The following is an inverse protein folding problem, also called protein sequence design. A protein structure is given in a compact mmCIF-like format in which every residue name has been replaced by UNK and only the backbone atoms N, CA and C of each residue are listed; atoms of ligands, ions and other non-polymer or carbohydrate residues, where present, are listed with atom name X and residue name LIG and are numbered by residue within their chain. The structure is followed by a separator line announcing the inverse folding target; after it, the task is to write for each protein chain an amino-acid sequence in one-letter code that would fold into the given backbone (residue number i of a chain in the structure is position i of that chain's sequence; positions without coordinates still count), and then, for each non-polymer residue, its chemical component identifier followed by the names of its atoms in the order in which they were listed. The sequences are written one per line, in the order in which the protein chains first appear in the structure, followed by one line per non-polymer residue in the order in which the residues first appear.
data_IF_423482442666
#
_entry.id   IF_423482442666
#
_cell.length_a   1.000
_cell.length_b   1.000
_cell.length_c   1.000
_cell.angle_alpha   90.00
_cell.angle_beta   90.00
_cell.angle_gamma   90.00
#
_symmetry.space_group_name_H-M   'P 1'
#
loop_
_entity.id
_entity.type
_entity.pdbx_description
1 polymer ?
#
# COMPACT_ATOMS: atom_id res chain seq x y z
N UNK A 1 28.89 15.89 33.01
CA UNK A 1 28.11 15.95 32.23
C UNK A 1 26.65 14.35 32.45
N UNK A 2 25.72 14.67 32.81
CA UNK A 2 24.70 14.30 33.00
C UNK A 2 24.56 12.91 32.11
N UNK A 3 24.38 11.90 32.52
CA UNK A 3 23.83 10.51 31.50
C UNK A 3 23.15 10.41 30.80
N UNK A 4 22.35 11.21 30.83
CA UNK A 4 20.79 11.80 30.31
C UNK A 4 21.26 12.95 29.06
N UNK A 5 21.60 13.82 29.22
CA UNK A 5 22.05 14.76 28.62
C UNK A 5 23.58 14.03 28.04
N UNK A 6 24.28 13.04 27.83
CA UNK A 6 24.94 11.98 26.93
C UNK A 6 24.12 11.51 26.30
N UNK A 7 23.08 10.57 26.83
CA UNK A 7 21.95 9.85 26.00
C UNK A 7 21.45 11.09 24.67
N UNK A 8 20.79 11.63 25.35
CA UNK A 8 19.90 12.64 24.01
C UNK A 8 21.11 13.25 23.01
N UNK A 9 21.93 13.43 23.53
CA UNK A 9 23.49 13.79 22.71
C UNK A 9 23.77 13.07 21.16
N UNK A 10 24.13 11.45 22.18
CA UNK A 10 24.03 10.11 21.60
C UNK A 10 23.37 10.05 20.65
N UNK A 11 21.99 9.76 20.74
CA UNK A 11 21.14 9.83 20.26
C UNK A 11 20.43 10.65 19.05
N UNK A 12 20.89 11.77 19.11
CA UNK A 12 21.26 12.73 18.22
C UNK A 12 22.20 12.98 17.11
N UNK A 13 23.54 12.52 17.96
CA UNK A 13 24.86 12.34 16.85
C UNK A 13 24.71 10.66 15.76
N UNK A 14 23.50 10.06 16.20
CA UNK A 14 23.42 9.17 15.39
C UNK A 14 21.91 9.25 14.43
N UNK A 15 21.49 9.97 14.85
CA UNK A 15 20.24 10.60 13.85
C UNK A 15 20.58 11.03 12.50
N UNK A 16 20.64 10.35 11.46
CA UNK A 16 21.13 11.03 10.16
C UNK A 16 19.84 12.20 9.59
N UNK A 17 20.30 12.82 9.17
CA UNK A 17 19.73 14.07 8.54
C UNK A 17 18.31 13.98 8.20
N UNK A 18 17.59 14.67 9.04
CA UNK A 18 15.60 14.31 8.73
C UNK A 18 15.41 14.36 7.08
N UNK A 19 15.45 12.77 6.59
CA UNK A 19 14.85 13.15 5.35
C UNK A 19 13.41 13.48 5.29
N UNK A 20 13.15 14.77 4.22
CA UNK A 20 11.35 14.85 4.33
C UNK A 20 10.75 13.86 3.34
N UNK A 21 9.33 13.60 3.12
CA UNK A 21 8.58 12.80 2.73
C UNK A 21 8.17 13.75 1.41
N UNK A 22 8.08 13.01 0.02
CA UNK A 22 8.07 11.41 -0.03
C UNK A 22 9.17 10.82 -0.05
N UNK A 23 9.05 9.84 0.63
CA UNK A 23 10.34 9.07 0.96
C UNK A 23 10.83 8.05 -0.17
N UNK A 24 11.86 7.77 -0.38
CA UNK A 24 12.63 7.10 -1.62
C UNK A 24 12.13 5.39 -1.60
N UNK A 25 11.45 4.99 -0.43
CA UNK A 25 11.16 3.75 0.27
C UNK A 25 9.87 3.42 0.32
N UNK A 26 9.25 2.52 0.99
CA UNK A 26 8.19 2.35 1.49
C UNK A 26 7.74 1.50 2.91
N UNK A 27 7.22 3.33 3.17
CA UNK A 27 7.18 3.15 5.21
C UNK A 27 7.00 1.72 5.58
N UNK A 28 7.38 0.99 6.96
CA UNK A 28 6.79 -0.27 7.29
C UNK A 28 5.74 -0.01 8.47
N UNK A 29 5.37 -1.53 8.95
CA UNK A 29 4.64 -1.32 9.52
C UNK A 29 5.27 -0.85 11.16
N UNK A 30 4.77 -0.34 12.08
CA UNK A 30 6.01 0.33 12.96
C UNK A 30 5.62 1.99 12.91
N UNK A 31 6.33 2.52 11.98
CA UNK A 31 5.84 4.13 11.46
C UNK A 31 4.45 4.59 11.85
N UNK A 32 4.11 5.84 12.35
CA UNK A 32 3.08 6.14 13.00
C UNK A 32 2.34 6.49 11.91
N UNK A 33 3.11 6.80 10.88
CA UNK A 33 2.01 7.49 9.54
C UNK A 33 1.06 6.45 8.75
N UNK A 34 1.56 5.27 8.96
CA UNK A 34 0.38 4.48 8.74
C UNK A 34 -0.51 3.96 9.76
N UNK A 35 -1.12 4.75 10.80
CA UNK A 35 -1.93 4.36 11.62
C UNK A 35 -2.39 5.55 12.16
N UNK A 36 -2.36 6.55 11.35
CA UNK A 36 -2.90 7.76 10.97
C UNK A 36 -4.22 7.97 10.04
N UNK A 37 -5.43 8.14 9.95
CA UNK A 37 -6.31 8.92 9.04
C UNK A 37 -5.85 9.91 8.39
N UNK A 38 -5.39 9.83 6.79
CA UNK A 38 -4.89 10.89 5.96
C UNK A 38 -5.78 11.70 5.68
N UNK A 39 -5.20 12.61 5.86
CA UNK A 39 -5.91 14.50 5.89
C UNK A 39 -6.18 14.51 4.06
N UNK A 40 -7.35 14.93 3.78
CA UNK A 40 -7.64 15.34 2.27
C UNK A 40 -6.62 16.19 1.86
N UNK A 41 -6.29 16.31 0.27
CA UNK A 41 -6.02 16.91 -0.33
C UNK A 41 -6.75 18.60 -0.62
N UNK A 42 -6.07 19.36 -0.28
CA UNK A 42 -6.43 20.65 -0.94
C UNK A 42 -5.98 20.66 -2.28
N UNK A 43 -7.44 20.99 -2.91
CA UNK A 43 -7.88 21.13 -4.34
C UNK A 43 -6.82 22.13 -4.85
N UNK A 44 -6.84 23.40 -4.32
CA UNK A 44 -5.70 24.30 -5.30
C UNK A 44 -4.34 23.82 -5.27
N UNK A 45 -3.57 22.64 -4.27
CA UNK A 45 -2.39 21.98 -4.16
C UNK A 45 -2.36 20.76 -4.83
N UNK A 46 -3.38 20.60 -5.56
CA UNK A 46 -3.33 18.72 -6.54
C UNK A 46 -2.74 19.15 -7.25
N UNK A 47 -2.05 19.91 -7.94
CA UNK A 47 -1.37 20.43 -9.22
C UNK A 47 -0.19 20.93 -8.58
N UNK A 48 0.19 20.83 -7.20
CA UNK A 48 1.76 21.81 -7.49
C UNK A 48 2.88 20.61 -7.29
N UNK A 49 3.97 21.08 -7.02
CA UNK A 49 5.18 20.36 -7.27
C UNK A 49 5.21 19.03 -6.35
N UNK A 50 4.73 19.70 -5.04
CA UNK A 50 4.73 18.76 -4.38
C UNK A 50 3.84 17.66 -4.11
N UNK A 51 2.88 17.67 -4.89
CA UNK A 51 2.01 16.36 -5.34
C UNK A 51 2.44 15.80 -6.47
N UNK A 52 2.97 16.14 -7.33
CA UNK A 52 3.30 15.57 -8.38
C UNK A 52 4.49 14.99 -8.46
N UNK A 53 5.57 15.23 -7.16
CA UNK A 53 6.53 14.33 -6.95
C UNK A 53 6.33 13.28 -5.55
N UNK A 54 5.01 13.33 -5.15
CA UNK A 54 4.04 12.27 -4.50
C UNK A 54 3.85 11.24 -5.16
N UNK A 55 3.19 11.69 -6.35
CA UNK A 55 2.43 10.85 -7.97
C UNK A 55 3.65 10.03 -8.32
N UNK A 56 4.49 10.89 -8.84
CA UNK A 56 5.82 10.14 -9.10
C UNK A 56 6.26 9.50 -8.47
N UNK A 57 6.57 9.70 -6.99
CA UNK A 57 7.25 8.48 -6.11
C UNK A 57 6.18 6.85 -5.83
N UNK A 58 5.24 7.50 -5.73
CA UNK A 58 4.25 6.67 -6.01
C UNK A 58 4.44 5.38 -7.17
N UNK A 59 4.02 5.90 -8.20
CA UNK A 59 4.20 4.98 -9.48
C UNK A 59 5.62 4.60 -9.97
N UNK A 60 6.76 5.13 -9.03
CA UNK A 60 8.12 4.66 -9.21
C UNK A 60 8.48 2.98 -7.99
N UNK A 61 7.71 3.41 -7.23
CA UNK A 61 7.62 2.25 -6.32
C UNK A 61 6.61 1.15 -6.60
N UNK A 62 5.23 1.20 -6.67
CA UNK A 62 4.75 0.43 -7.82
C UNK A 62 5.89 -0.19 -8.77
N UNK A 63 6.41 0.42 -9.60
CA UNK A 63 7.01 -0.39 -10.73
C UNK A 63 8.06 -0.91 -10.32
N UNK A 64 8.62 -0.72 -8.97
CA UNK A 64 9.81 -1.34 -8.35
C UNK A 64 9.19 -2.68 -7.94
N UNK A 65 8.19 -2.37 -7.09
CA UNK A 65 7.57 -3.73 -6.38
C UNK A 65 7.40 -4.88 -7.06
N UNK A 66 6.42 -4.35 -8.02
CA UNK A 66 5.04 -5.14 -8.54
C UNK A 66 3.46 -4.96 -7.78
N UNK A 67 3.86 -3.83 -6.98
CA UNK A 67 2.81 -3.57 -6.39
C UNK A 67 1.50 -2.95 -6.94
N UNK A 68 0.53 -3.70 -6.97
CA UNK A 68 -1.13 -3.41 -7.80
C UNK A 68 -1.62 -2.36 -6.98
N UNK A 69 -1.41 -1.84 -5.75
CA UNK A 69 -1.83 -0.51 -5.44
C UNK A 69 -0.69 -0.43 -4.27
N UNK A 70 -0.63 0.82 -4.15
CA UNK A 70 0.05 2.25 -3.43
C UNK A 70 -0.71 3.33 -2.46
N UNK A 71 -0.61 3.68 -1.53
CA UNK A 71 -1.22 4.93 -0.81
C UNK A 71 0.07 6.24 -0.39
N UNK A 72 -0.20 7.33 -0.66
CA UNK A 72 0.68 8.11 -0.10
C UNK A 72 1.26 8.30 1.26
N UNK A 73 0.11 8.06 2.34
CA UNK A 73 0.95 7.27 3.65
C UNK A 73 1.96 6.57 3.64
N UNK A 74 2.08 5.60 2.49
CA UNK A 74 2.98 4.44 2.23
C UNK A 74 4.75 5.10 2.01
N UNK A 75 4.42 6.18 1.58
CA UNK A 75 5.62 7.06 1.09
C UNK A 75 5.97 8.38 2.10
N UNK A 76 5.57 8.24 3.03
CA UNK A 76 5.66 9.28 4.16
C UNK A 76 4.58 10.41 4.26
N UNK A 77 3.25 10.49 3.72
CA UNK A 77 2.81 11.41 3.33
C UNK A 77 0.85 11.20 3.66
N UNK A 78 0.91 12.10 4.60
CA UNK A 78 -0.29 11.55 5.36
C UNK A 78 -1.73 12.41 4.94
N UNK A 79 -1.29 11.93 3.03
CA UNK A 79 -2.85 12.82 2.24
C UNK A 79 -3.52 11.64 1.49
N UNK A 80 -4.85 12.27 1.35
CA UNK A 80 -6.19 11.05 0.78
C UNK A 80 -5.62 10.55 -0.63
N UNK A 81 -4.24 9.65 -0.63
CA UNK A 81 -4.36 9.43 -2.50
C UNK A 81 -3.75 8.35 -2.41
N UNK A 82 -4.28 7.39 -3.02
CA UNK A 82 -3.59 6.60 -3.35
C UNK A 82 -3.31 6.05 -5.10
N UNK A 83 -2.49 5.31 -5.69
CA UNK A 83 -2.57 5.21 -7.05
C UNK A 83 -2.65 3.20 -7.55
N UNK A 84 -3.54 3.05 -8.31
CA UNK A 84 -3.90 1.32 -8.65
C UNK A 84 -3.15 1.33 -9.98
N UNK A 85 -3.01 0.05 -10.29
CA UNK A 85 -2.44 -0.61 -11.40
C UNK A 85 -2.67 -2.10 -11.74
N UNK A 86 -3.78 -3.23 -12.44
CA UNK A 86 -3.50 -4.08 -12.38
C UNK A 86 -2.78 -4.41 -14.03
N UNK A 87 -2.13 -5.20 -13.63
CA UNK A 87 -1.36 -5.87 -15.31
C UNK A 87 -2.57 -6.55 -16.25
N UNK A 88 -2.48 -6.67 -17.32
CA UNK A 88 -3.10 -7.59 -18.30
C UNK A 88 -2.69 -9.10 -18.14
N UNK A 89 -3.70 -9.75 -18.44
CA UNK A 89 -3.19 -11.66 -17.93
C UNK A 89 -1.82 -11.99 -18.50
N UNK A 90 -1.44 -11.50 -19.83
CA UNK A 90 -0.13 -11.79 -20.55
C UNK A 90 1.11 -11.67 -20.16
N UNK A 91 0.79 -10.03 -19.15
CA UNK A 91 1.58 -9.56 -18.43
C UNK A 91 1.98 -10.21 -16.92
N UNK A 92 1.05 -10.72 -16.54
CA UNK A 92 0.66 -11.97 -14.86
C UNK A 92 1.05 -13.18 -15.27
N UNK A 93 2.13 -13.52 -13.96
CA UNK A 93 3.10 -14.63 -13.95
C UNK A 93 1.67 -16.31 -14.28
N UNK A 94 0.64 -15.62 -13.50
CA UNK A 94 -0.09 -17.15 -13.40
C UNK A 94 -1.63 -16.75 -14.26
N UNK A 95 -1.79 -17.42 -15.40
CA UNK A 95 -2.95 -16.78 -15.49
C UNK A 95 -3.67 -17.49 -14.97
N UNK A 96 -3.95 -18.40 -14.49
CA UNK A 96 -4.89 -19.61 -13.58
C UNK A 96 -5.12 -18.44 -12.36
N UNK A 97 -4.30 -18.20 -11.40
CA UNK A 97 -4.46 -17.32 -10.87
C UNK A 97 -5.21 -16.03 -11.19
N UNK A 98 -4.51 -15.48 -12.59
CA UNK A 98 -5.73 -14.20 -12.58
C UNK A 98 -6.81 -14.19 -12.96
N UNK A 99 -7.34 -15.99 -13.39
CA UNK A 99 -8.90 -15.87 -13.75
C UNK A 99 -9.55 -16.60 -12.18
N UNK A 100 -9.00 -17.08 -11.53
CA UNK A 100 -8.95 -17.68 -9.95
C UNK A 100 -9.75 -16.51 -9.51
N UNK A 101 -8.52 -15.25 -9.71
CA UNK A 101 -8.87 -14.01 -8.25
C UNK A 101 -9.93 -13.37 -9.40
N UNK A 102 -10.20 -13.57 -10.58
CA UNK A 102 -11.08 -12.39 -11.11
C UNK A 102 -10.60 -10.99 -11.53
N UNK A 103 -9.21 -11.31 -11.83
CA UNK A 103 -8.65 -10.03 -12.08
C UNK A 103 -8.72 -9.27 -13.42
N UNK A 104 -8.53 -8.17 -13.97
CA UNK A 104 -9.31 -7.63 -15.26
C UNK A 104 -8.11 -6.69 -15.24
N UNK A 105 -7.49 -6.48 -16.51
CA UNK A 105 -6.56 -4.91 -16.00
C UNK A 105 -6.77 -3.69 -15.87
N UNK A 106 -6.60 -3.21 -15.34
CA UNK A 106 -6.64 -1.66 -15.19
C UNK A 106 -5.32 -0.76 -15.10
N UNK A 107 -5.12 0.36 -15.89
CA UNK A 107 -3.83 1.20 -16.30
C UNK A 107 -3.52 2.01 -15.01
N UNK A 108 -2.30 2.52 -15.15
CA UNK A 108 -2.04 3.20 -13.89
C UNK A 108 -2.76 4.40 -13.64
N UNK A 109 -3.68 4.60 -12.96
CA UNK A 109 -4.31 5.87 -12.32
C UNK A 109 -4.54 5.80 -10.76
N UNK A 110 -4.64 7.14 -10.88
CA UNK A 110 -4.32 8.41 -9.07
C UNK A 110 -5.42 8.05 -8.53
N UNK A 111 -6.03 8.16 -7.42
CA UNK A 111 -7.45 8.52 -6.77
C UNK A 111 -7.05 9.67 -5.38
N UNK A 112 -7.50 10.64 -5.63
CA UNK A 112 -7.12 11.80 -4.48
C UNK A 112 -9.13 12.25 -4.12
N UNK A 113 -8.78 12.17 -2.85
CA UNK A 113 -10.05 12.16 -1.59
C UNK A 113 -10.65 11.54 -2.17
N UNK A 114 -10.85 10.00 -2.55
CA UNK A 114 -11.60 9.46 -2.50
C UNK A 114 -12.69 8.69 -1.28
N UNK A 115 -13.80 8.34 -1.58
CA UNK A 115 -14.64 8.03 -0.90
C UNK A 115 -15.12 6.49 -1.58
N UNK A 116 -15.23 4.98 -0.75
CA UNK A 116 -16.08 3.91 -1.73
C UNK A 116 -17.10 3.97 0.03
N UNK A 117 -17.93 3.07 -1.56
CA UNK A 117 -19.37 2.50 -1.17
C UNK A 117 -19.29 1.00 -1.64
N UNK A 118 -19.84 0.49 -0.87
CA UNK A 118 -19.77 -1.31 -0.56
C UNK A 118 -21.32 -1.31 -1.42
N UNK A 119 -21.63 -2.29 -2.67
CA UNK A 119 -22.38 -2.41 -3.43
C UNK A 119 -22.79 -3.98 -3.27
N UNK A 120 -21.77 -4.88 -2.93
CA UNK A 120 -22.11 -6.10 -2.87
C UNK A 120 -21.42 -6.70 -1.48
N UNK A 121 -22.43 -6.92 -0.43
CA UNK A 121 -22.08 -7.55 0.89
C UNK A 121 -21.01 -8.23 0.78
N UNK A 122 -21.52 -9.26 -0.10
CA UNK A 122 -20.82 -10.83 -0.26
C UNK A 122 -19.71 -10.58 0.28
N UNK A 123 -18.52 -11.29 0.74
CA UNK A 123 -17.32 -11.57 1.02
C UNK A 123 -16.35 -12.87 -0.03
N UNK A 124 -15.28 -12.36 -0.13
CA UNK A 124 -14.62 -13.55 -0.54
C UNK A 124 -13.21 -13.52 -0.36
N UNK A 125 -12.82 -14.38 -0.25
CA UNK A 125 -11.71 -14.54 1.13
C UNK A 125 -10.31 -14.73 -0.16
N UNK A 126 -8.87 -14.12 -0.30
CA UNK A 126 -7.78 -14.46 -0.18
C UNK A 126 -6.69 -14.00 0.34
N UNK A 127 -5.95 -14.57 -0.15
CA UNK A 127 -4.08 -14.42 0.66
C UNK A 127 -4.12 -12.54 -0.04
N UNK A 128 -3.99 -11.99 0.83
CA UNK A 128 -3.01 -10.76 0.88
C UNK A 128 -2.15 -10.37 1.56
N UNK A 129 -1.24 -9.45 0.68
CA UNK A 129 0.35 -8.92 0.88
C UNK A 129 -0.03 -7.49 1.37
N UNK A 130 0.72 -7.12 1.69
CA UNK A 130 1.33 -5.18 1.66
C UNK A 130 3.01 -4.50 1.69
N UNK A 131 3.18 -4.17 0.83
CA UNK A 131 4.38 -3.47 0.68
C UNK A 131 4.70 -2.95 1.94
N UNK A 132 4.05 -2.36 2.81
CA UNK A 132 4.42 -1.84 3.88
C UNK A 132 4.24 -2.97 5.24
N UNK A 133 4.09 -4.43 5.11
CA UNK A 133 4.65 -5.56 5.85
C UNK A 133 5.02 -6.78 5.34
N UNK A 134 6.18 -6.54 4.92
CA UNK A 134 7.02 -7.37 4.01
C UNK A 134 7.08 -8.87 4.50
N UNK A 135 7.29 -9.68 3.17
CA UNK A 135 7.36 -11.33 3.98
C UNK A 135 6.30 -11.67 4.87
N UNK A 136 5.28 -11.49 4.94
CA UNK A 136 3.55 -12.15 5.66
C UNK A 136 2.64 -11.58 4.59
N UNK A 137 1.68 -12.62 4.53
CA UNK A 137 0.41 -12.36 3.83
C UNK A 137 -0.19 -13.67 4.80
N UNK A 138 -2.23 -13.45 4.60
CA UNK A 138 -3.01 -13.69 5.08
C UNK A 138 -4.47 -13.47 4.56
N UNK A 139 -4.69 -14.67 5.11
CA UNK A 139 -6.21 -14.60 4.36
C UNK A 139 -7.14 -13.23 5.06
N UNK A 140 -7.60 -12.42 3.88
CA UNK A 140 -8.51 -11.44 4.50
C UNK A 140 -9.52 -11.50 3.66
N UNK A 141 -11.11 -11.38 4.26
CA UNK A 141 -12.32 -10.81 3.81
C UNK A 141 -12.76 -9.87 3.07
N UNK A 142 -12.91 -9.51 1.95
CA UNK A 142 -13.39 -8.65 0.94
C UNK A 142 -14.12 -8.45 0.67
N UNK A 143 -15.42 -7.44 0.33
CA UNK A 143 -16.16 -7.66 -0.44
C UNK A 143 -16.11 -7.39 -1.67
N UNK A 144 -17.30 -7.86 -2.42
CA UNK A 144 -16.94 -8.29 -3.67
C UNK A 144 -16.99 -7.25 -4.92
N UNK A 145 -17.62 -5.86 -4.23
CA UNK A 145 -17.92 -5.17 -5.06
C UNK A 145 -18.08 -3.91 -4.61
N UNK A 146 -17.85 -3.00 -5.00
CA UNK A 146 -17.51 -1.19 -4.64
C UNK A 146 -17.56 -0.20 -5.63
N UNK A 147 -18.03 0.60 -4.96
CA UNK A 147 -18.64 1.59 -5.73
C UNK A 147 -17.20 2.88 -5.34
N UNK A 148 -16.39 3.37 -6.33
CA UNK A 148 -15.51 4.33 -5.78
C UNK A 148 -15.80 6.01 -6.16
N UNK A 149 -16.10 7.19 -5.53
CA UNK A 149 -15.47 8.09 -6.33
C UNK A 149 -14.29 9.04 -5.77
N UNK A 150 -13.98 10.04 -6.37
CA UNK A 150 -13.44 10.96 -6.34
C UNK A 150 -12.77 11.76 -7.21
N UNK A 151 -11.27 12.54 -7.25
CA UNK A 151 -11.00 12.83 -8.42
C UNK A 151 -9.56 12.09 -8.84
N UNK A 152 -8.74 12.62 -10.17
CA UNK A 152 -7.88 12.15 -10.57
C UNK A 152 -6.85 13.44 -10.10
N UNK A 153 -5.64 13.06 -10.94
CA UNK A 153 -4.18 13.53 -10.25
C UNK A 153 -4.35 15.54 -11.04
N UNK A 154 -5.29 15.54 -11.77
CA UNK A 154 -5.56 16.70 -12.46
C UNK A 154 -6.99 17.53 -11.76
N UNK A 155 -7.85 16.95 -10.65
CA UNK A 155 -8.82 17.57 -10.43
C UNK A 155 -10.17 17.02 -10.41
N UNK A 156 -10.00 16.59 -11.98
CA UNK A 156 -11.37 15.79 -12.72
C UNK A 156 -12.26 14.86 -11.68
N UNK A 157 -13.32 14.97 -11.77
CA UNK A 157 -14.09 13.93 -10.78
C UNK A 157 -14.79 13.03 -11.60
N UNK A 158 -14.14 11.44 -10.91
CA UNK A 158 -14.30 10.11 -11.58
C UNK A 158 -14.76 9.21 -10.79
N UNK A 159 -15.95 8.59 -11.39
CA UNK A 159 -15.99 6.91 -10.39
C UNK A 159 -15.99 6.19 -11.57
N UNK A 160 -15.84 4.68 -10.30
CA UNK A 160 -15.96 3.15 -10.82
C UNK A 160 -16.51 2.72 -10.01
N UNK A 161 -17.24 1.45 -10.50
CA UNK A 161 -17.49 0.06 -9.54
C UNK A 161 -16.89 -0.39 -10.07
N UNK A 162 -15.93 -0.92 -8.50
CA UNK A 162 -14.44 -2.31 -8.81
C UNK A 162 -15.54 -3.55 -8.17
N UNK A 163 -14.76 -4.53 -8.77
CA UNK A 163 -14.99 -5.57 -8.62
C UNK A 163 -13.98 -6.89 -8.70
N UNK A 164 -14.09 -8.03 -8.24
CA UNK A 164 -13.12 -8.87 -8.28
C UNK A 164 -12.09 -8.48 -7.26
N UNK A 165 -10.80 -8.82 -8.06
CA UNK A 165 -9.59 -8.16 -7.71
C UNK A 165 -9.22 -6.66 -6.88
N UNK A 166 -9.86 -6.00 -8.21
CA UNK A 166 -9.79 -4.17 -8.37
C UNK A 166 -10.46 -4.19 -7.09
N UNK A 167 -11.64 -4.57 -6.91
CA UNK A 167 -12.51 -4.14 -5.19
C UNK A 167 -11.48 -4.57 -4.24
N UNK A 168 -10.81 -5.50 -4.13
CA UNK A 168 -9.96 -6.10 -2.87
C UNK A 168 -9.31 -5.05 -2.99
N UNK A 169 -8.07 -4.31 -4.18
CA UNK A 169 -7.04 -3.61 -4.17
C UNK A 169 -7.86 -1.98 -3.70
N UNK A 170 -8.99 -1.97 -4.05
CA UNK A 170 -9.59 -0.59 -3.49
C UNK A 170 -9.72 -0.47 -2.34
N UNK A 171 -10.37 -1.71 -1.42
CA UNK A 171 -10.51 -1.69 -0.16
C UNK A 171 -9.59 -1.98 0.77
N UNK A 172 -8.37 -2.56 0.35
CA UNK A 172 -6.66 -2.51 1.03
C UNK A 172 -6.53 -1.00 0.96
N UNK A 173 -6.23 -0.29 -0.13
CA UNK A 173 -5.90 1.33 -0.51
C UNK A 173 -6.78 2.18 0.10
N UNK A 174 -8.21 2.10 0.53
CA UNK A 174 -9.28 2.46 1.05
C UNK A 174 -8.96 2.33 2.86
N UNK A 175 -8.62 1.69 3.47
CA UNK A 175 -8.13 1.04 4.41
C UNK A 175 -6.67 1.97 4.84
N UNK A 176 -5.72 1.76 4.23
CA UNK A 176 -4.86 2.68 4.44
C UNK A 176 -4.63 4.12 4.48
N UNK A 177 -6.23 4.89 3.71
CA UNK A 177 -6.24 6.03 4.05
C UNK A 177 -6.86 6.24 5.25
N UNK A 178 -7.65 4.99 5.83
CA UNK A 178 -8.02 5.10 7.33
C UNK A 178 -6.83 4.95 8.21
N UNK A 179 -5.86 4.68 8.32
CA UNK A 179 -4.81 4.19 9.14
C UNK A 179 -5.18 2.66 9.28
N UNK A 180 -5.13 1.92 8.79
CA UNK A 180 -5.88 0.57 8.83
C UNK A 180 -4.89 -0.43 7.92
N UNK A 181 -4.37 -1.40 8.79
CA UNK A 181 -3.50 -2.29 7.64
C UNK A 181 -4.77 -3.89 7.90
N UNK A 182 -3.87 -4.53 6.42
CA UNK A 182 -4.51 -5.98 6.54
C UNK A 182 -4.79 -6.83 7.59
N UNK A 183 -3.62 -6.41 8.59
CA UNK A 183 -2.95 -7.25 9.80
C UNK A 183 -4.13 -7.27 10.83
N UNK A 184 -5.27 -6.10 10.61
CA UNK A 184 -6.32 -5.63 11.54
C UNK A 184 -7.35 -6.45 11.04
N UNK A 185 -7.45 -7.37 10.18
CA UNK A 185 -8.92 -7.77 9.70
C UNK A 185 -8.82 -8.70 9.31
N UNK A 186 -7.21 -9.74 8.64
CA UNK A 186 -7.03 -10.61 8.34
C UNK A 186 -7.53 -11.63 9.66
N UNK A 187 -8.10 -13.32 8.97
CA UNK A 187 -7.79 -14.20 9.49
C UNK A 187 -7.30 -14.56 10.18
N UNK A 188 -6.98 -14.38 11.62
CA UNK A 188 -5.78 -14.66 12.66
C UNK A 188 -4.89 -15.99 12.36
N UNK A 189 -5.56 -17.36 12.09
CA UNK A 189 -4.76 -18.62 11.70
C UNK A 189 -4.08 -18.61 10.57
N UNK A 190 -4.00 -17.40 9.72
CA UNK A 190 -4.03 -17.54 8.24
C UNK A 190 -2.71 -17.18 7.71
N UNK A 191 -1.93 -15.79 8.61
CA UNK A 191 -0.89 -15.36 8.74
C UNK A 191 0.49 -16.42 8.69
N UNK A 192 0.86 -15.80 6.99
CA UNK A 192 1.85 -17.16 6.82
C UNK A 192 3.31 -15.75 6.76
N UNK A 193 4.55 -16.69 6.37
CA UNK A 193 5.79 -16.02 5.88
C UNK A 193 5.62 -16.49 4.14
N UNK A 194 5.82 -15.50 3.44
CA UNK A 194 5.74 -15.78 2.05
C UNK A 194 6.36 -16.68 1.28
N UNK A 195 7.79 -16.55 1.92
CA UNK A 195 9.40 -17.29 1.65
C UNK A 195 8.93 -18.89 2.51
N UNK A 196 7.78 -18.79 3.44
CA UNK A 196 7.94 -20.72 4.37
C UNK A 196 8.86 -21.34 3.35
N UNK A 197 8.68 -21.81 2.20
CA UNK A 197 9.32 -22.95 1.48
C UNK A 197 10.90 -22.54 1.74
N UNK A 198 11.45 -21.28 1.51
CA UNK A 198 12.56 -20.97 0.87
C UNK A 198 13.04 -21.05 2.41
N UNK A 199 12.43 -20.63 3.44
CA UNK A 199 12.59 -20.77 4.76
C UNK A 199 13.29 -22.12 5.07
N UNK A 200 12.29 -22.84 5.30
CA UNK A 200 12.33 -24.61 5.71
C UNK A 200 13.78 -24.87 4.58
N UNK A 201 13.71 -24.71 3.03
CA UNK A 201 15.04 -25.47 2.61
C UNK A 201 16.30 -24.63 2.75
N UNK A 202 16.19 -23.96 3.55
CA UNK A 202 17.45 -23.30 4.13
C UNK A 202 17.72 -23.34 5.26
N UNK A 203 16.96 -24.11 6.52
CA UNK A 203 16.52 -24.47 8.06
C UNK A 203 17.39 -23.23 8.25
N UNK A 204 16.03 -22.01 7.93
CA UNK A 204 16.04 -20.64 8.59
C UNK A 204 17.12 -19.92 8.73
N UNK A 205 18.26 -19.94 7.81
CA UNK A 205 18.75 -19.40 7.17
C UNK A 205 18.58 -18.27 6.17
N UNK A 206 17.21 -17.61 6.41
CA UNK A 206 16.81 -16.60 4.97
C UNK A 206 17.15 -15.14 5.66
N UNK A 207 17.60 -14.22 4.76
CA UNK A 207 17.72 -12.76 5.52
C UNK A 207 16.57 -12.20 4.03
N UNK A 208 15.21 -11.31 4.98
CA UNK A 208 14.67 -11.04 4.10
C UNK A 208 14.79 -9.73 4.02
N UNK A 209 15.03 -9.53 2.89
CA UNK A 209 15.83 -7.97 3.14
C UNK A 209 14.56 -6.99 2.92
N UNK A 210 14.83 -5.53 3.27
CA UNK A 210 13.46 -4.57 3.22
C UNK A 210 13.57 -3.84 1.50
N UNK A 211 14.93 -4.06 0.50
CA UNK A 211 14.58 -3.36 -0.33
C UNK A 211 14.63 -4.61 -1.39
N UNK A 212 13.57 -4.41 -2.53
CA UNK A 212 13.23 -5.22 -3.56
C UNK A 212 14.55 -5.17 -4.58
N UNK A 213 15.33 -6.26 -5.06
CA UNK A 213 16.38 -6.10 -5.70
C UNK A 213 17.65 -5.71 -5.59
N UNK A 214 18.27 -6.37 -4.19
CA UNK A 214 18.95 -6.45 -3.37
C UNK A 214 19.31 -7.65 -2.74
#
# INVERSE_FOLDING_TARGET
MNLRAFRLLYQTWWRGKPVKPPYSHIVQVGDPVLRQPANLVDLEKINSDFMKQVYRRMRLLMNKTGACGLCAAQVGVPLRVFAIHVPSMKEFESPAIYRHRQMHPVPFQIWVNPEMKVLNYDKVIFDEGCESIKGFAADVPRYKTVMLTGLDEEGVPKQWEADGWSARIVQHEMDHLDGRLYVDIMQPKSLSCTCWNVVNSKEGRVYITYIPGK
#
